data_IF_884934688131
#
_entry.id   IF_884934688131
#
_cell.length_a   1.000
_cell.length_b   1.000
_cell.length_c   1.000
_cell.angle_alpha   90.00
_cell.angle_beta   90.00
_cell.angle_gamma   90.00
#
_symmetry.space_group_name_H-M   'P 1'
#
loop_
_entity.id
_entity.type
_entity.pdbx_description
1 polymer ?
#
# COMPACT_ATOMS: atom_id res chain seq x y z
N UNK A 1 31.49 -38.08 19.74
CA UNK A 1 30.80 -36.84 19.77
C UNK A 1 29.54 -36.61 18.70
N UNK A 2 28.52 -36.10 18.92
CA UNK A 2 27.58 -36.25 18.68
C UNK A 2 27.26 -35.74 17.45
N UNK A 3 27.38 -35.79 16.23
CA UNK A 3 27.10 -35.62 14.87
C UNK A 3 25.39 -34.51 15.30
N UNK A 4 25.53 -33.40 15.71
CA UNK A 4 24.60 -32.00 15.26
C UNK A 4 24.07 -31.87 13.77
N UNK A 5 23.53 -32.51 13.76
CA UNK A 5 22.52 -32.22 12.07
C UNK A 5 22.16 -30.99 12.02
N UNK A 6 22.81 -29.94 11.34
CA UNK A 6 22.48 -28.90 11.18
C UNK A 6 21.54 -29.26 10.19
N UNK A 7 20.17 -28.75 10.41
CA UNK A 7 18.87 -28.58 9.40
C UNK A 7 19.31 -27.22 8.74
N UNK A 8 19.77 -27.47 7.31
CA UNK A 8 20.22 -26.69 6.46
C UNK A 8 18.33 -26.31 5.93
N UNK A 9 17.94 -25.22 6.72
CA UNK A 9 16.57 -24.40 6.01
C UNK A 9 17.09 -24.02 4.43
N UNK A 10 16.16 -24.39 3.93
CA UNK A 10 16.13 -23.64 2.22
C UNK A 10 16.21 -22.70 2.17
N UNK A 11 17.53 -21.83 1.97
CA UNK A 11 17.72 -20.39 0.93
C UNK A 11 16.87 -19.70 0.06
N UNK A 12 15.25 -20.52 0.55
CA UNK A 12 14.36 -18.89 -0.15
C UNK A 12 14.32 -18.18 0.92
N UNK A 13 14.71 -17.20 0.79
CA UNK A 13 15.08 -15.81 1.05
C UNK A 13 13.91 -14.92 0.52
N UNK A 14 12.68 -15.65 0.18
CA UNK A 14 11.56 -15.07 -0.45
C UNK A 14 11.24 -13.59 0.21
N UNK A 15 11.03 -12.93 0.29
CA UNK A 15 10.46 -11.41 0.44
C UNK A 15 9.46 -11.68 2.59
N UNK A 16 9.91 -10.44 2.87
CA UNK A 16 9.65 -10.92 4.71
C UNK A 16 8.09 -11.13 4.96
N UNK A 17 7.11 -11.73 3.51
CA UNK A 17 5.73 -11.25 3.48
C UNK A 17 5.61 -12.57 2.29
N UNK A 18 3.90 -12.83 2.69
CA UNK A 18 3.87 -13.97 1.86
C UNK A 18 3.26 -13.80 0.40
N UNK A 19 3.67 -13.96 -0.90
CA UNK A 19 3.13 -13.99 -2.09
C UNK A 19 1.15 -13.69 -2.12
N UNK A 20 0.93 -14.66 -1.55
CA UNK A 20 -0.25 -15.03 -1.92
C UNK A 20 -0.93 -14.19 -0.67
N UNK A 21 -0.70 -13.60 -0.09
CA UNK A 21 -1.33 -12.16 0.93
C UNK A 21 -1.20 -10.91 0.25
N UNK A 22 0.26 -10.78 -0.27
CA UNK A 22 0.38 -9.29 -0.21
C UNK A 22 0.12 -8.87 -1.63
N UNK A 23 -0.14 -9.57 -2.45
CA UNK A 23 -0.65 -9.59 -3.90
C UNK A 23 -2.17 -9.07 -4.10
N UNK A 24 -3.30 -9.84 -3.34
CA UNK A 24 -4.41 -9.79 -3.20
C UNK A 24 -4.56 -8.12 -2.58
N UNK A 25 -3.69 -8.18 -1.14
CA UNK A 25 -3.66 -6.83 -0.75
C UNK A 25 -3.31 -5.66 -1.29
N UNK A 26 -2.38 -5.35 -2.43
CA UNK A 26 -2.45 -4.09 -2.81
C UNK A 26 -2.93 -4.34 -4.03
N UNK A 27 -3.64 -4.90 -4.78
CA UNK A 27 -4.84 -4.91 -5.66
C UNK A 27 -6.06 -4.84 -5.09
N UNK A 28 -6.41 -5.08 -3.84
CA UNK A 28 -7.54 -4.11 -3.31
C UNK A 28 -7.23 -2.69 -2.74
N UNK A 29 -6.29 -2.45 -2.34
CA UNK A 29 -5.69 -1.39 -1.80
C UNK A 29 -5.85 -0.69 -3.22
N UNK A 30 -4.95 -0.48 -4.54
CA UNK A 30 -4.88 -0.07 -5.32
C UNK A 30 -6.35 0.10 -5.85
N UNK A 31 -6.58 -0.31 -6.13
CA UNK A 31 -8.53 -0.69 -6.66
C UNK A 31 -9.11 0.57 -5.87
N UNK A 32 -8.99 0.57 -5.00
CA UNK A 32 -9.96 1.22 -3.86
C UNK A 32 -9.56 2.75 -3.29
N UNK A 33 -8.22 2.56 -3.64
CA UNK A 33 -7.08 4.20 -3.88
C UNK A 33 -7.48 4.96 -5.30
N UNK A 34 -7.89 3.96 -5.93
CA UNK A 34 -8.20 4.55 -7.53
C UNK A 34 -9.33 5.20 -7.81
N UNK A 35 -10.49 4.24 -7.28
CA UNK A 35 -11.80 4.91 -7.04
C UNK A 35 -11.97 5.75 -6.57
N UNK A 36 -12.00 6.00 -5.30
CA UNK A 36 -12.05 6.90 -4.36
C UNK A 36 -11.60 8.62 -5.05
N UNK A 37 -10.25 8.16 -5.59
CA UNK A 37 -9.70 9.43 -6.32
C UNK A 37 -10.25 9.62 -7.73
N UNK A 38 -10.79 8.62 -8.62
CA UNK A 38 -11.09 9.37 -10.01
C UNK A 38 -12.73 9.43 -9.33
N UNK A 39 -13.36 9.27 -8.60
CA UNK A 39 -14.77 9.10 -8.10
C UNK A 39 -15.47 11.18 -7.51
N UNK A 40 -14.27 10.96 -6.78
CA UNK A 40 -14.45 12.86 -5.97
C UNK A 40 -13.31 13.14 -7.61
N UNK A 41 -12.65 13.13 -7.88
CA UNK A 41 -12.42 14.07 -9.12
C UNK A 41 -13.09 14.46 -10.57
N UNK A 42 -13.95 13.41 -10.56
CA UNK A 42 -15.24 13.59 -11.24
C UNK A 42 -15.95 14.59 -10.72
N UNK A 43 -16.28 14.42 -9.56
CA UNK A 43 -17.77 15.23 -9.11
C UNK A 43 -16.90 16.77 -9.31
N UNK A 44 -15.87 16.90 -8.59
CA UNK A 44 -15.46 18.13 -8.56
C UNK A 44 -15.43 18.78 -10.56
N UNK A 45 -14.90 17.92 -11.42
CA UNK A 45 -15.44 18.09 -12.92
C UNK A 45 -16.23 18.69 -13.23
N UNK A 46 -17.26 17.37 -12.71
CA UNK A 46 -18.69 17.94 -13.16
C UNK A 46 -19.46 19.43 -12.63
N UNK A 47 -18.89 19.07 -11.10
CA UNK A 47 -19.30 20.64 -10.65
C UNK A 47 -19.18 21.62 -11.50
N UNK A 48 -17.41 22.07 -11.67
CA UNK A 48 -17.19 22.82 -12.62
C UNK A 48 -17.84 23.17 -13.56
N UNK A 49 -18.02 21.49 -14.49
CA UNK A 49 -18.58 21.57 -15.93
C UNK A 49 -20.24 22.61 -15.48
N UNK A 50 -20.41 22.15 -14.65
CA UNK A 50 -21.76 22.49 -14.52
C UNK A 50 -22.17 23.89 -13.79
N UNK A 51 -21.12 24.06 -13.58
CA UNK A 51 -21.04 26.14 -13.10
C UNK A 51 -22.40 26.21 -12.21
N UNK A 52 -22.82 27.36 -12.36
CA UNK A 52 -23.83 27.80 -11.08
C UNK A 52 -25.23 26.61 -11.41
N UNK A 53 -25.36 25.48 -12.53
CA UNK A 53 -26.71 25.11 -12.25
C UNK A 53 -26.48 23.33 -11.40
N UNK A 54 -25.11 23.09 -11.05
CA UNK A 54 -24.47 22.10 -10.23
C UNK A 54 -25.38 21.57 -9.06
N UNK A 55 -25.57 22.82 -8.27
CA UNK A 55 -26.15 23.33 -7.26
C UNK A 55 -25.60 22.79 -6.01
N UNK A 56 -23.87 22.93 -6.50
CA UNK A 56 -23.01 22.72 -5.32
C UNK A 56 -22.24 24.03 -5.24
N UNK A 57 -22.03 24.55 -3.85
CA UNK A 57 -21.18 25.37 -3.39
C UNK A 57 -19.41 25.36 -3.39
N UNK A 58 -19.04 26.02 -3.15
CA UNK A 58 -17.50 25.96 -3.37
C UNK A 58 -16.92 25.52 -2.48
N UNK A 59 -17.32 25.43 -1.41
CA UNK A 59 -17.06 24.26 -0.31
C UNK A 59 -17.26 22.96 -0.37
N UNK A 60 -18.02 22.49 -0.97
CA UNK A 60 -18.14 21.39 -1.50
C UNK A 60 -17.27 20.88 -2.22
N UNK A 61 -17.56 21.93 -3.49
CA UNK A 61 -16.08 21.78 -5.07
C UNK A 61 -15.12 21.15 -4.10
N UNK A 62 -14.21 22.67 -3.19
CA UNK A 62 -12.71 22.30 -2.65
C UNK A 62 -12.91 20.20 -1.36
N UNK A 63 -14.16 20.38 -1.08
CA UNK A 63 -14.35 19.24 -0.19
C UNK A 63 -13.70 17.66 -1.51
N UNK A 64 -14.43 17.65 -2.94
CA UNK A 64 -14.14 16.91 -3.63
C UNK A 64 -12.70 17.03 -4.35
N UNK A 65 -12.37 17.78 -4.40
CA UNK A 65 -11.04 18.02 -5.13
C UNK A 65 -9.55 17.58 -3.60
N UNK A 66 -10.22 17.89 -2.65
CA UNK A 66 -8.95 17.64 -1.41
C UNK A 66 -9.43 16.37 -1.54
N UNK A 67 -10.37 15.52 -0.98
CA UNK A 67 -10.49 13.94 -1.33
C UNK A 67 -10.28 13.26 -2.13
N UNK A 68 -10.39 13.81 -3.17
CA UNK A 68 -9.64 13.39 -5.05
C UNK A 68 -8.01 13.23 -4.56
N UNK A 69 -7.69 14.42 -4.75
CA UNK A 69 -6.34 14.33 -4.35
C UNK A 69 -5.26 13.99 -3.47
N UNK A 70 -5.99 13.54 -2.10
CA UNK A 70 -5.71 12.10 -0.99
C UNK A 70 -5.75 10.71 -1.59
N UNK A 71 -6.68 10.47 -2.47
CA UNK A 71 -6.61 9.25 -3.56
C UNK A 71 -5.64 9.26 -4.16
N UNK A 72 -5.28 10.24 -5.14
CA UNK A 72 -4.47 10.30 -6.15
C UNK A 72 -3.31 10.10 -5.40
N UNK A 73 -2.47 10.76 -4.53
CA UNK A 73 -1.41 10.61 -3.58
C UNK A 73 -1.04 9.17 -3.10
N UNK A 74 -2.30 8.73 -2.23
CA UNK A 74 -2.37 7.24 -1.78
C UNK A 74 -2.05 6.18 -3.13
N UNK A 75 -2.90 6.83 -4.26
CA UNK A 75 -2.84 5.56 -5.48
C UNK A 75 -1.39 5.10 -5.77
N UNK A 76 -0.43 6.59 -5.94
CA UNK A 76 0.71 6.41 -5.99
C UNK A 76 1.69 6.13 -5.32
N UNK A 77 1.89 6.10 -4.10
CA UNK A 77 2.41 5.14 -2.99
C UNK A 77 1.96 4.12 -2.86
N UNK A 78 1.25 3.61 -3.18
CA UNK A 78 0.59 1.78 -3.47
C UNK A 78 1.39 1.36 -4.80
N UNK A 79 1.15 2.28 -5.74
CA UNK A 79 1.96 1.76 -7.31
C UNK A 79 3.31 1.86 -7.00
N UNK A 80 3.78 2.62 -5.72
CA UNK A 80 5.46 3.06 -5.51
C UNK A 80 5.74 1.31 -5.21
N UNK A 81 4.97 0.91 -3.83
CA UNK A 81 5.37 -0.09 -3.15
C UNK A 81 4.97 -1.33 -4.20
N UNK A 82 3.80 -1.58 -4.99
CA UNK A 82 3.94 -2.99 -6.35
C UNK A 82 5.26 -2.88 -7.01
N UNK A 83 5.75 -1.32 -7.35
CA UNK A 83 7.20 -1.27 -8.26
C UNK A 83 8.03 -1.76 -7.65
N UNK A 84 8.42 -1.38 -6.40
CA UNK A 84 9.81 -1.58 -5.93
C UNK A 84 9.82 -2.81 -5.18
N UNK A 85 8.07 -3.54 -4.74
CA UNK A 85 7.68 -5.23 -4.70
C UNK A 85 8.21 -6.02 -5.61
N UNK A 86 8.24 -5.56 -6.87
CA UNK A 86 8.39 -6.13 -8.30
C UNK A 86 10.13 -5.97 -8.76
N UNK A 87 10.36 -5.06 -8.21
CA UNK A 87 11.64 -4.74 -8.68
C UNK A 87 12.84 -5.49 -6.71
N UNK A 88 12.07 -6.23 -6.00
CA UNK A 88 12.91 -6.77 -5.04
C UNK A 88 13.53 -5.85 -3.87
N UNK A 89 13.21 -4.60 -4.01
CA UNK A 89 13.66 -3.47 -3.36
C UNK A 89 12.59 -2.77 -2.49
N UNK A 90 11.59 -3.46 -2.07
CA UNK A 90 10.42 -2.71 -0.83
C UNK A 90 11.22 -3.84 0.12
N UNK A 91 11.69 -2.31 0.99
CA UNK A 91 12.22 -2.73 2.42
C UNK A 91 11.11 -2.73 3.37
N UNK A 92 11.26 -3.29 4.36
CA UNK A 92 10.22 -3.44 5.55
C UNK A 92 9.57 -1.96 6.65
N UNK A 93 11.10 -1.24 6.28
CA UNK A 93 10.67 0.31 6.50
C UNK A 93 10.13 1.03 5.81
N UNK A 94 10.39 0.78 4.21
CA UNK A 94 9.52 1.79 2.91
C UNK A 94 8.17 0.90 3.31
N UNK A 95 7.78 0.09 3.13
CA UNK A 95 6.92 -0.43 3.35
C UNK A 95 6.19 0.20 4.33
N UNK A 96 6.68 0.14 5.82
CA UNK A 96 5.91 0.32 7.12
C UNK A 96 5.37 2.16 6.63
N UNK A 97 6.43 2.92 6.13
CA UNK A 97 6.21 4.24 6.22
C UNK A 97 5.40 4.58 5.16
N UNK A 98 5.22 3.85 3.77
CA UNK A 98 4.39 4.34 2.71
C UNK A 98 2.68 3.50 2.85
N UNK A 99 2.63 2.60 4.36
CA UNK A 99 1.06 2.36 4.84
C UNK A 99 0.62 3.47 5.35
N UNK A 100 1.82 3.88 6.70
CA UNK A 100 1.56 4.73 7.50
C UNK A 100 0.66 5.94 6.90
N UNK A 101 1.48 6.46 5.52
CA UNK A 101 1.40 7.87 4.79
C UNK A 101 0.02 7.64 4.42
N UNK A 102 -0.15 6.55 3.68
CA UNK A 102 -2.10 6.46 2.84
C UNK A 102 -2.64 6.21 4.50
N UNK A 103 -2.30 5.52 5.22
CA UNK A 103 -3.07 5.50 6.63
C UNK A 103 -3.73 7.11 7.25
N UNK A 104 -2.50 7.59 6.77
CA UNK A 104 -2.99 8.82 7.76
C UNK A 104 -3.97 9.79 6.77
N UNK A 105 -3.70 9.40 5.26
CA UNK A 105 -4.11 10.50 4.38
C UNK A 105 -5.99 10.47 4.27
N UNK A 106 -5.58 8.51 4.62
CA UNK A 106 -7.07 8.10 4.60
C UNK A 106 -8.12 8.94 5.55
N UNK A 107 -7.14 8.52 6.66
CA UNK A 107 -7.27 9.24 8.23
C UNK A 107 -8.42 10.91 7.97
N UNK A 108 -7.59 11.06 7.54
CA UNK A 108 -7.66 13.24 6.95
C UNK A 108 -8.91 12.88 6.04
N UNK A 109 -9.17 12.25 4.83
CA UNK A 109 -10.16 12.30 4.35
C UNK A 109 -11.43 12.00 5.15
N UNK A 110 -11.41 11.28 5.92
CA UNK A 110 -12.49 10.23 6.57
C UNK A 110 -12.88 11.58 8.14
N UNK A 111 -12.15 12.31 8.28
CA UNK A 111 -12.86 13.27 9.18
C UNK A 111 -13.15 14.33 8.58
N UNK A 112 -12.54 14.74 7.71
CA UNK A 112 -13.54 15.80 6.83
C UNK A 112 -14.48 15.34 6.25
N UNK A 113 -14.94 13.96 5.51
CA UNK A 113 -16.03 13.73 5.46
C UNK A 113 -17.05 13.98 6.32
N UNK A 114 -16.93 13.16 7.77
CA UNK A 114 -17.68 13.18 9.13
C UNK A 114 -18.19 14.75 9.24
N UNK A 115 -17.14 15.92 9.20
CA UNK A 115 -17.24 17.35 9.47
C UNK A 115 -17.35 17.87 8.24
N UNK A 116 -17.79 17.72 7.29
CA UNK A 116 -18.85 17.68 5.80
C UNK A 116 -20.51 17.36 6.38
N UNK A 117 -20.39 16.31 6.90
CA UNK A 117 -21.68 15.85 7.18
C UNK A 117 -22.41 16.15 8.66
N UNK A 118 -21.69 16.71 9.21
CA UNK A 118 -21.97 17.90 10.62
C UNK A 118 -22.72 18.84 10.20
N UNK A 119 -22.00 19.45 9.21
CA UNK A 119 -22.60 20.84 8.46
C UNK A 119 -23.88 20.92 7.09
N UNK A 120 -24.41 19.45 7.74
CA UNK A 120 -25.26 19.54 6.33
C UNK A 120 -26.56 20.21 6.38
N UNK A 121 -26.79 20.84 7.53
CA UNK A 121 -27.63 21.74 8.11
C UNK A 121 -27.26 23.70 7.61
N UNK A 122 -26.31 23.35 7.41
CA UNK A 122 -25.60 24.66 6.74
C UNK A 122 -24.96 25.00 5.71
N UNK A 123 -25.21 23.83 4.83
CA UNK A 123 -25.07 24.07 3.55
C UNK A 123 -25.85 23.43 2.64
N UNK A 124 -26.54 22.45 3.34
CA UNK A 124 -27.66 22.05 2.31
C UNK A 124 -27.78 20.68 1.53
N UNK A 125 -26.19 20.52 1.33
CA UNK A 125 -25.65 19.11 0.96
C UNK A 125 -25.59 17.74 2.03
N UNK A 126 -26.06 16.60 1.58
CA UNK A 126 -25.03 15.65 2.00
C UNK A 126 -24.76 14.66 1.12
N UNK A 127 -23.89 14.29 1.03
CA UNK A 127 -23.30 13.09 0.16
C UNK A 127 -22.95 11.80 1.07
N UNK A 128 -23.38 10.88 1.49
CA UNK A 128 -22.90 9.52 2.75
C UNK A 128 -21.61 9.01 1.89
N UNK A 129 -21.70 9.12 0.41
CA UNK A 129 -20.44 8.64 -0.31
C UNK A 129 -18.77 9.28 0.15
N UNK A 130 -19.03 10.66 0.51
CA UNK A 130 -18.66 11.35 0.95
C UNK A 130 -17.20 10.33 1.98
N UNK A 131 -18.27 10.27 2.68
CA UNK A 131 -17.81 9.71 4.29
C UNK A 131 -17.34 8.12 4.00
N UNK A 132 -18.47 7.44 3.34
CA UNK A 132 -18.04 5.99 3.53
C UNK A 132 -16.66 5.64 2.64
N UNK A 133 -16.56 5.91 1.35
CA UNK A 133 -15.49 5.38 0.60
C UNK A 133 -13.88 5.98 1.52
N UNK A 134 -14.30 6.90 2.24
CA UNK A 134 -12.68 7.25 2.79
C UNK A 134 -12.80 6.91 3.93
N UNK A 135 -13.95 6.10 4.89
CA UNK A 135 -13.93 5.49 5.80
C UNK A 135 -13.75 3.97 5.01
N UNK A 136 -14.01 3.26 4.38
CA UNK A 136 -13.83 2.18 3.42
C UNK A 136 -12.52 2.20 3.25
N UNK A 137 -11.72 3.31 2.39
CA UNK A 137 -10.17 2.94 2.28
C UNK A 137 -9.26 3.28 3.44
N UNK A 138 -9.85 3.59 4.70
CA UNK A 138 -8.48 4.10 6.15
C UNK A 138 -9.10 2.20 6.62
N UNK A 139 -10.07 1.79 6.36
CA UNK A 139 -9.90 0.83 6.65
C UNK A 139 -9.13 -0.73 5.69
N UNK A 140 -9.03 -0.71 4.92
CA UNK A 140 -8.30 -1.02 4.35
C UNK A 140 -7.13 -0.73 4.45
N UNK A 141 -6.63 0.27 4.25
CA UNK A 141 -5.28 0.87 4.60
C UNK A 141 -4.76 0.88 6.16
N UNK A 142 -5.87 0.63 6.91
CA UNK A 142 -5.23 0.24 8.53
C UNK A 142 -4.76 -1.54 8.51
N UNK A 143 -5.57 -2.44 7.65
CA UNK A 143 -5.07 -3.61 7.75
C UNK A 143 -3.74 -3.71 7.17
N UNK A 144 -3.07 -2.80 6.13
CA UNK A 144 -2.12 -2.51 5.34
C UNK A 144 -1.40 -2.66 6.07
N UNK A 145 -1.32 -1.34 7.10
CA UNK A 145 -0.20 -0.57 8.18
C UNK A 145 -0.09 -1.57 9.67
N UNK A 146 -1.27 -2.51 9.37
CA UNK A 146 -0.87 -3.86 10.73
C UNK A 146 -0.21 -4.64 10.04
N UNK A 147 -0.20 -5.07 9.15
CA UNK A 147 0.37 -5.86 8.42
C UNK A 147 1.83 -5.46 7.88
N UNK A 148 2.35 -4.41 7.63
CA UNK A 148 3.57 -3.52 7.44
C UNK A 148 3.91 -3.76 9.05
N UNK A 149 3.78 -3.19 9.85
CA UNK A 149 3.89 -3.24 11.44
C UNK A 149 4.32 -4.59 11.87
N UNK A 150 3.40 -5.34 11.47
CA UNK A 150 4.06 -7.12 12.02
C UNK A 150 5.22 -7.74 10.78
N UNK A 151 5.29 -7.57 9.79
CA UNK A 151 6.70 -7.55 8.91
C UNK A 151 8.02 -6.91 9.41
N UNK A 152 7.72 -5.70 9.87
CA UNK A 152 8.87 -4.92 10.15
C UNK A 152 9.35 -5.10 11.85
N UNK A 153 8.09 -5.72 12.69
CA UNK A 153 8.73 -6.11 13.74
C UNK A 153 9.50 -7.49 14.03
N UNK A 154 9.02 -8.47 12.68
CA UNK A 154 9.67 -9.52 12.10
C UNK A 154 11.10 -9.44 11.72
N UNK A 155 11.56 -8.40 10.57
CA UNK A 155 12.80 -8.13 10.31
C UNK A 155 13.53 -7.56 11.00
N UNK A 156 13.15 -6.39 12.15
CA UNK A 156 13.88 -5.76 13.47
C UNK A 156 14.11 -6.87 14.62
N UNK A 157 13.73 -8.21 14.31
CA UNK A 157 13.75 -9.14 15.26
C UNK A 157 14.81 -10.09 14.96
N UNK A 158 15.35 -9.91 13.56
CA UNK A 158 16.13 -11.01 13.13
C UNK A 158 15.30 -12.21 12.79
N UNK A 159 14.18 -12.39 12.47
CA UNK A 159 13.08 -13.46 12.13
C UNK A 159 12.64 -13.65 10.80
N UNK A 160 13.60 -12.47 9.90
CA UNK A 160 13.39 -12.47 8.65
C UNK A 160 13.85 -11.86 7.79
N UNK A 161 14.50 -11.62 6.61
CA UNK A 161 15.41 -10.77 6.13
C UNK A 161 14.66 -10.08 4.66
N UNK A 162 15.11 -8.64 4.84
CA UNK A 162 14.69 -7.92 3.68
C UNK A 162 14.39 -8.58 2.63
N UNK A 163 13.92 -7.93 1.62
CA UNK A 163 14.09 -8.63 0.01
C UNK A 163 15.87 -7.70 -0.40
N UNK A 164 16.66 -8.69 -0.71
CA UNK A 164 17.48 -8.39 -1.54
C UNK A 164 17.50 -9.06 -3.15
N UNK A 165 17.94 -8.32 -4.01
CA UNK A 165 18.19 -9.24 -5.63
C UNK A 165 18.58 -10.37 -5.40
N UNK A 166 18.28 -11.52 -5.78
CA UNK A 166 19.07 -13.04 -5.89
C UNK A 166 20.16 -12.07 -7.31
N UNK A 167 21.71 -12.46 -6.20
CA UNK A 167 22.67 -11.89 -7.27
C UNK A 167 22.64 -12.37 -8.75
N UNK A 168 22.62 -11.43 -10.08
CA UNK A 168 22.74 -11.82 -10.95
C UNK A 168 24.11 -12.79 -11.30
N UNK A 169 24.43 -13.74 -11.63
CA UNK A 169 26.01 -14.34 -12.15
C UNK A 169 25.90 -13.88 -13.08
N UNK A 170 27.17 -13.23 -13.01
CA UNK A 170 28.23 -12.85 -13.91
C UNK A 170 29.68 -12.99 -13.32
N UNK A 171 30.12 -13.98 -13.22
CA UNK A 171 31.83 -13.67 -13.23
C UNK A 171 32.60 -13.15 -12.33
N UNK A 172 32.80 -14.24 -10.95
CA UNK A 172 33.77 -13.58 -10.36
C UNK A 172 34.26 -14.49 -8.96
N UNK A 173 34.84 -15.58 -9.60
CA UNK A 173 35.32 -16.64 -8.22
C UNK A 173 36.13 -15.82 -7.48
N UNK A 174 35.28 -15.16 -6.06
CA UNK A 174 36.25 -15.36 -5.18
C UNK A 174 36.35 -16.74 -4.00
N UNK A 175 37.53 -17.11 -4.65
CA UNK A 175 37.69 -18.33 -4.22
C UNK A 175 37.98 -18.49 -2.41
N UNK A 176 37.13 -19.67 -1.65
CA UNK A 176 37.02 -19.59 -0.29
C UNK A 176 35.93 -19.92 -0.30
N UNK A 177 35.03 -21.19 -0.37
CA UNK A 177 33.89 -22.04 0.02
C UNK A 177 33.00 -22.78 -0.49
N UNK A 178 33.36 -23.89 -0.31
CA UNK A 178 32.65 -25.12 -1.20
C UNK A 178 31.51 -25.24 -2.30
N UNK A 179 32.51 -25.34 -3.08
CA UNK A 179 31.24 -25.97 -4.93
C UNK A 179 30.05 -26.96 -4.17
N UNK A 180 28.90 -27.14 -3.92
CA UNK A 180 28.20 -27.89 -4.41
C UNK A 180 26.51 -27.04 -4.10
N UNK A 181 26.25 -26.37 -4.60
CA UNK A 181 24.19 -26.28 -4.66
C UNK A 181 23.91 -25.23 -5.84
N UNK A 182 24.73 -25.90 -7.10
CA UNK A 182 23.76 -25.31 -8.53
C UNK A 182 22.59 -26.48 -8.99
N UNK A 183 22.49 -27.38 -8.35
CA UNK A 183 21.54 -28.24 -8.90
C UNK A 183 20.20 -28.48 -8.21
N UNK A 184 19.74 -27.38 -7.36
CA UNK A 184 18.02 -27.37 -6.86
C UNK A 184 17.38 -26.43 -7.17
N UNK A 185 17.61 -25.93 -8.16
CA UNK A 185 16.26 -24.61 -8.78
C UNK A 185 14.78 -25.57 -9.01
N UNK A 186 14.05 -25.84 -8.26
CA UNK A 186 12.66 -26.12 -8.10
C UNK A 186 11.50 -25.11 -9.08
N UNK A 187 11.37 -25.40 -10.21
CA UNK A 187 10.16 -24.41 -10.52
C UNK A 187 9.17 -24.41 -9.67
N UNK A 188 8.65 -22.70 -9.73
CA UNK A 188 7.55 -22.42 -9.21
C UNK A 188 6.33 -22.72 -10.26
N UNK A 189 5.93 -23.69 -9.72
CA UNK A 189 4.40 -23.67 -9.73
C UNK A 189 2.74 -22.66 -8.98
#
# INVERSE_FOLDING_TARGET
>A
MSNMASVSRPPSIHAPWRKSFIIPLFTIHLGFSAFVAIWHLLLYGLSIYAGSDSGQNSYTEALYATVGSFGVVSTLIIIGHVVLFARFRLTAWIFMLGNGAVTVLSLISMIIGITNEKRRYEFGYSDYLIVAFPATLCAISLVGLVYAVIVWRKVNSGRAIDMVKPGGGLGGAAKGGDVQDDANAIPMV
#
